data_IF_097924215825
#
_entry.id   IF_097924215825
#
_cell.length_a   1.000
_cell.length_b   1.000
_cell.length_c   1.000
_cell.angle_alpha   90.00
_cell.angle_beta   90.00
_cell.angle_gamma   90.00
#
_symmetry.space_group_name_H-M   'P 1'
#
loop_
_entity.id
_entity.type
_entity.pdbx_description
1 polymer ?
#
# COMPACT_ATOMS: atom_id res chain seq x y z
N UNK A 1 32.31 -1.00 3.23
CA UNK A 1 30.81 -0.90 2.61
C UNK A 1 30.21 -1.47 2.30
N UNK A 2 29.79 -3.29 1.97
CA UNK A 2 29.31 -3.70 0.57
C UNK A 2 28.16 -3.39 0.81
N UNK A 3 27.67 -2.69 0.23
CA UNK A 3 26.17 -1.98 -0.55
C UNK A 3 25.43 -3.39 -0.64
N UNK A 4 24.38 -4.35 0.03
CA UNK A 4 24.19 -5.46 0.13
C UNK A 4 22.69 -4.58 -0.91
N UNK A 5 22.50 -4.81 -2.46
CA UNK A 5 21.41 -4.43 -3.09
C UNK A 5 20.38 -5.22 -2.53
N UNK A 6 19.19 -5.03 -2.10
CA UNK A 6 18.29 -5.77 -2.44
C UNK A 6 18.21 -6.35 -3.80
N UNK A 7 17.54 -7.66 -4.03
CA UNK A 7 17.29 -8.50 -5.18
C UNK A 7 16.38 -7.68 -5.98
N UNK A 8 16.56 -7.28 -7.61
CA UNK A 8 15.56 -6.60 -7.92
C UNK A 8 14.46 -6.72 -7.99
N UNK A 9 13.60 -7.83 -7.82
CA UNK A 9 12.38 -8.71 -7.70
C UNK A 9 11.87 -7.61 -6.48
N UNK A 10 12.84 -8.08 -5.18
CA UNK A 10 12.45 -7.62 -3.96
C UNK A 10 11.88 -6.44 -3.73
N UNK A 11 12.77 -5.47 -4.58
CA UNK A 11 12.52 -3.94 -4.22
C UNK A 11 11.11 -3.22 -4.35
N UNK A 12 10.91 -3.74 -5.83
CA UNK A 12 9.27 -3.71 -6.16
C UNK A 12 7.86 -4.73 -5.71
N UNK A 13 8.40 -5.22 -4.82
CA UNK A 13 7.47 -6.07 -4.09
C UNK A 13 7.23 -5.29 -2.93
N UNK A 14 8.36 -4.47 -1.77
CA UNK A 14 8.18 -3.43 -1.33
C UNK A 14 7.68 -2.30 -1.70
N UNK A 15 7.68 -2.12 -2.51
CA UNK A 15 7.23 -0.98 -3.04
C UNK A 15 5.69 -0.98 -3.45
N UNK A 16 5.11 -2.03 -3.81
CA UNK A 16 3.89 -2.87 -3.52
C UNK A 16 3.24 -2.92 -2.78
N UNK A 17 3.42 -3.47 -1.44
CA UNK A 17 3.40 -3.54 0.13
C UNK A 17 2.81 -2.23 0.56
N UNK A 18 3.60 -1.09 0.25
CA UNK A 18 3.74 -0.05 1.45
C UNK A 18 2.40 1.20 0.36
N UNK A 19 2.28 0.92 -1.09
CA UNK A 19 0.75 1.87 -1.39
C UNK A 19 -0.12 0.75 -1.14
N UNK A 20 -0.08 -0.46 -1.38
CA UNK A 20 -1.26 -1.15 -0.46
C UNK A 20 -1.82 -1.24 0.82
N UNK A 21 -0.59 -0.83 1.77
CA UNK A 21 -0.91 -0.15 2.92
C UNK A 21 -1.19 0.78 2.96
N UNK A 22 -0.94 1.94 2.22
CA UNK A 22 -1.50 3.33 2.55
C UNK A 22 -2.77 3.46 1.90
N UNK A 23 -3.09 2.78 1.13
CA UNK A 23 -4.01 2.40 -0.10
C UNK A 23 -5.44 2.27 0.84
N UNK A 24 -5.00 1.33 1.92
CA UNK A 24 -6.17 0.49 2.80
C UNK A 24 -6.11 1.37 3.77
N UNK A 25 -5.39 2.53 4.54
CA UNK A 25 -5.48 3.47 5.24
C UNK A 25 -6.33 4.66 4.58
N UNK A 26 -6.25 5.12 3.71
CA UNK A 26 -7.14 6.15 2.72
C UNK A 26 -8.27 5.75 2.50
N UNK A 27 -8.51 4.52 2.27
CA UNK A 27 -10.07 4.16 1.95
C UNK A 27 -10.63 3.70 3.37
N UNK A 28 -9.82 3.21 4.21
CA UNK A 28 -11.01 3.21 5.55
C UNK A 28 -11.22 4.35 6.30
N UNK A 29 -10.28 5.73 6.19
CA UNK A 29 -10.40 6.96 6.44
C UNK A 29 -11.66 7.47 5.52
N UNK A 30 -11.31 7.13 4.12
CA UNK A 30 -12.63 7.61 3.77
C UNK A 30 -14.41 6.65 3.85
N UNK A 31 -14.32 5.73 3.98
CA UNK A 31 -15.05 4.99 4.48
C UNK A 31 -15.84 5.61 5.97
N UNK A 32 -14.83 6.23 6.68
CA UNK A 32 -15.36 6.63 7.90
C UNK A 32 -16.05 8.00 7.69
N UNK A 33 -15.55 8.69 7.10
CA UNK A 33 -15.70 9.85 6.66
C UNK A 33 -17.00 10.07 5.42
N UNK A 34 -17.06 8.90 5.01
CA UNK A 34 -19.03 8.44 4.58
C UNK A 34 -19.82 8.09 5.78
N UNK A 35 -19.55 7.47 6.86
CA UNK A 35 -20.51 7.10 7.78
C UNK A 35 -21.23 8.33 8.37
N UNK A 36 -20.89 9.51 8.06
CA UNK A 36 -21.42 10.61 8.40
C UNK A 36 -22.49 11.36 7.25
N UNK A 37 -22.06 10.94 6.48
CA UNK A 37 -23.09 11.67 5.52
C UNK A 37 -24.86 10.98 5.70
N UNK A 38 -25.67 11.44 5.20
CA UNK A 38 -27.40 11.08 5.75
C UNK A 38 -27.39 9.78 3.86
N UNK A 39 -26.77 10.07 3.10
CA UNK A 39 -26.47 8.75 2.35
C UNK A 39 -25.52 8.46 1.87
N UNK A 40 -25.27 7.27 2.49
CA UNK A 40 -24.10 6.91 2.99
C UNK A 40 -24.15 5.01 2.16
N UNK A 41 -25.06 4.69 2.15
CA UNK A 41 -24.96 2.88 1.44
C UNK A 41 -24.27 2.59 0.34
N UNK A 42 -24.62 3.24 -0.27
CA UNK A 42 -23.68 2.50 -2.23
C UNK A 42 -22.19 3.33 -1.63
N UNK A 43 -22.14 4.53 -0.96
CA UNK A 43 -20.46 4.23 -0.78
C UNK A 43 -19.78 3.80 -0.22
N UNK A 44 -20.33 3.19 0.63
CA UNK A 44 -19.64 2.39 2.01
C UNK A 44 -19.94 0.95 1.40
N UNK A 45 -20.68 0.55 0.71
CA UNK A 45 -20.43 -0.79 -0.25
C UNK A 45 -19.22 -1.02 -0.79
N UNK A 46 -19.20 0.66 -1.52
CA UNK A 46 -17.99 0.46 -2.83
C UNK A 46 -17.21 0.71 -1.76
N UNK A 47 -16.49 1.34 -0.81
CA UNK A 47 -15.32 1.30 0.26
C UNK A 47 -15.26 -0.25 0.49
N UNK A 48 -16.35 -1.01 0.56
CA UNK A 48 -16.35 -2.16 1.54
C UNK A 48 -15.42 -3.25 0.34
N UNK A 49 -15.96 -3.14 -0.84
CA UNK A 49 -15.45 -3.67 -1.98
C UNK A 49 -13.72 -3.66 -2.42
N UNK A 50 -13.47 -2.36 -2.31
CA UNK A 50 -12.28 -1.67 -2.37
C UNK A 50 -11.35 -2.26 -1.64
N UNK A 51 -11.73 -2.15 0.05
CA UNK A 51 -10.98 -2.79 0.88
C UNK A 51 -10.77 -4.16 1.18
N UNK A 52 -11.77 -4.69 0.83
CA UNK A 52 -11.25 -6.43 0.58
C UNK A 52 -10.71 -6.91 -0.76
N UNK A 53 -10.60 -5.93 -2.15
CA UNK A 53 -9.52 -6.43 -3.08
C UNK A 53 -7.95 -6.10 -2.34
N UNK A 54 -7.99 -4.43 -2.15
CA UNK A 54 -6.83 -4.62 -1.51
C UNK A 54 -6.64 -5.24 -0.40
N UNK A 55 -7.01 -5.74 0.86
CA UNK A 55 -6.65 -6.77 1.79
C UNK A 55 -5.96 -7.81 0.93
N UNK A 56 -6.72 -8.28 0.01
CA UNK A 56 -6.35 -9.36 -0.53
C UNK A 56 -4.85 -9.41 -1.28
N UNK A 57 -5.02 -8.31 -1.90
CA UNK A 57 -3.78 -8.42 -2.64
C UNK A 57 -2.26 -7.69 -1.24
N UNK A 58 -2.61 -6.82 -0.26
CA UNK A 58 -1.81 -6.74 0.27
C UNK A 58 -1.54 -8.12 1.38
N UNK A 59 -2.41 -9.13 1.43
CA UNK A 59 -2.00 -10.28 2.25
C UNK A 59 -1.28 -11.06 1.07
N UNK A 60 -1.27 -11.24 -0.06
CA UNK A 60 -0.81 -11.93 -0.84
C UNK A 60 1.03 -11.28 -0.81
N UNK A 61 1.09 -10.11 -1.13
CA UNK A 61 2.25 -9.52 -1.47
C UNK A 61 3.34 -9.81 0.10
N UNK A 62 2.30 -9.36 1.06
CA UNK A 62 3.04 -9.56 2.57
C UNK A 62 3.47 -11.41 2.94
N UNK A 63 2.47 -12.06 2.26
CA UNK A 63 2.99 -13.77 2.22
C UNK A 63 4.20 -13.66 0.96
N UNK A 64 4.31 -13.29 0.23
CA UNK A 64 5.36 -13.27 -0.63
C UNK A 64 6.46 -12.90 -0.03
N UNK A 65 6.54 -11.44 0.66
CA UNK A 65 7.70 -10.69 1.09
C UNK A 65 8.52 -11.71 2.47
N UNK A 66 7.36 -12.43 3.25
CA UNK A 66 7.74 -13.27 4.09
C UNK A 66 8.50 -14.38 3.90
N UNK A 67 8.01 -15.29 2.58
CA UNK A 67 8.64 -16.20 1.85
C UNK A 67 10.18 -16.04 1.81
N UNK A 68 10.52 -14.27 1.14
CA UNK A 68 11.56 -14.30 0.75
C UNK A 68 12.54 -13.99 1.92
N UNK A 69 11.84 -13.64 2.99
CA UNK A 69 12.40 -13.67 4.31
C UNK A 69 12.62 -11.94 4.73
N UNK A 70 11.90 -11.12 4.20
CA UNK A 70 11.56 -9.73 4.50
C UNK A 70 10.64 -9.80 5.25
N UNK A 71 10.61 -9.02 6.45
CA UNK A 71 9.52 -8.50 7.46
C UNK A 71 9.60 -6.82 7.53
N UNK A 72 8.46 -6.30 7.20
CA UNK A 72 8.07 -4.74 7.93
C UNK A 72 8.86 -4.52 9.59
N UNK A 73 9.27 -3.58 9.63
CA UNK A 73 9.78 -3.10 11.18
C UNK A 73 9.27 -1.98 11.66
N UNK A 74 9.36 -0.78 10.94
CA UNK A 74 9.13 0.40 11.09
C UNK A 74 8.93 1.50 9.84
N UNK A 75 8.12 2.04 10.08
CA UNK A 75 7.62 3.90 9.83
C UNK A 75 8.14 4.94 10.19
N UNK A 76 8.85 5.47 9.83
CA UNK A 76 9.62 6.93 10.31
C UNK A 76 9.43 7.95 9.19
N UNK A 77 8.62 9.31 9.81
CA UNK A 77 8.89 10.52 9.36
C UNK A 77 9.20 11.46 9.29
N UNK A 78 10.53 12.25 8.70
CA UNK A 78 11.35 12.95 8.87
C UNK A 78 10.65 14.52 8.79
N UNK A 79 9.61 14.47 7.63
CA UNK A 79 9.09 16.07 7.56
C UNK A 79 8.21 15.83 6.71
N UNK A 80 7.13 16.70 6.39
CA UNK A 80 5.65 16.36 5.68
C UNK A 80 6.08 15.97 4.24
N UNK A 81 7.25 15.97 3.48
CA UNK A 81 7.03 15.36 2.21
C UNK A 81 8.51 14.21 1.97
N UNK A 82 8.87 13.79 3.19
CA UNK A 82 9.79 12.48 3.47
C UNK A 82 9.77 11.32 4.31
N UNK A 83 9.45 10.58 4.17
CA UNK A 83 9.36 8.95 4.87
C UNK A 83 10.16 7.96 4.55
N UNK A 84 10.50 6.89 5.17
CA UNK A 84 11.35 5.88 5.40
C UNK A 84 10.47 4.73 5.71
N UNK A 85 10.38 3.69 5.36
CA UNK A 85 9.96 2.40 5.69
C UNK A 85 11.35 1.46 5.63
N UNK A 86 11.11 0.71 7.02
CA UNK A 86 12.54 -0.55 7.37
C UNK A 86 12.03 -1.64 7.26
N UNK A 87 12.43 -2.14 6.82
CA UNK A 87 12.28 -3.75 6.56
C UNK A 87 13.88 -4.53 7.01
N UNK A 88 13.39 -5.87 7.41
CA UNK A 88 14.54 -6.77 8.11
C UNK A 88 14.66 -7.74 7.01
N UNK A 89 15.90 -7.85 6.07
CA UNK A 89 16.29 -8.90 4.97
C UNK A 89 17.54 -9.34 5.79
N UNK A 90 17.49 -10.46 6.08
CA UNK A 90 18.57 -11.51 6.84
C UNK A 90 19.62 -10.67 7.84
N UNK A 91 18.32 -10.28 8.98
CA UNK A 91 18.89 -9.67 9.78
C UNK A 91 19.84 -8.52 9.48
N UNK A 92 19.57 -7.50 8.66
CA UNK A 92 19.71 -6.36 8.08
C UNK A 92 18.41 -5.69 8.02
N UNK A 93 18.52 -4.69 9.00
CA UNK A 93 17.30 -3.49 8.60
C UNK A 93 17.70 -2.56 7.49
N UNK A 94 17.07 -2.75 6.24
CA UNK A 94 17.35 -2.05 5.26
C UNK A 94 16.12 -1.18 5.00
N UNK A 95 16.57 0.54 4.65
CA UNK A 95 15.49 1.21 4.93
C UNK A 95 15.10 2.17 3.15
N UNK A 96 14.10 2.22 3.09
CA UNK A 96 13.56 3.17 1.87
C UNK A 96 12.84 4.14 1.90
N UNK A 97 13.31 4.95 1.47
CA UNK A 97 13.39 6.79 1.48
C UNK A 97 11.77 6.79 -0.14
N UNK A 98 10.71 7.35 0.32
CA UNK A 98 9.81 7.98 -0.20
C UNK A 98 9.64 9.44 -0.03
N UNK A 99 9.20 10.10 -0.92
CA UNK A 99 8.53 10.92 -1.18
C UNK A 99 6.94 11.74 -0.87
N UNK A 100 6.62 11.98 -0.19
CA UNK A 100 5.29 11.78 0.45
C UNK A 100 4.36 12.50 -1.32
N UNK A 101 4.44 13.38 -1.97
CA UNK A 101 3.94 14.03 -3.51
C UNK A 101 3.69 12.06 -4.61
N UNK A 102 4.97 11.76 -4.23
CA UNK A 102 5.08 11.11 -5.24
C UNK A 102 4.26 9.69 -5.02
N UNK A 103 4.77 9.20 -3.50
CA UNK A 103 3.77 7.48 -3.03
C UNK A 103 2.29 8.43 -2.91
N UNK A 104 2.21 9.49 -2.43
CA UNK A 104 0.68 10.12 -3.34
C UNK A 104 -0.02 9.31 -4.48
N UNK A 105 0.74 10.26 -4.81
CA UNK A 105 0.33 9.62 -6.59
C UNK A 105 0.14 8.38 -7.02
N UNK A 106 0.91 7.82 -6.44
CA UNK A 106 0.91 6.08 -7.04
C UNK A 106 -0.20 5.35 -6.26
N UNK A 107 -0.38 5.56 -4.74
CA UNK A 107 -1.76 5.17 -3.90
C UNK A 107 -2.74 5.87 -4.64
N UNK A 108 -3.09 6.68 -5.37
CA UNK A 108 -4.09 7.33 -5.80
C UNK A 108 -4.36 6.82 -7.26
N UNK A 109 -2.88 6.43 -7.97
CA UNK A 109 -3.45 5.35 -9.20
C UNK A 109 -3.60 3.78 -9.06
N UNK A 110 -3.20 3.52 -7.71
CA UNK A 110 -3.50 2.11 -7.10
C UNK A 110 -4.88 1.98 -6.92
N UNK A 111 -5.85 3.05 -6.39
CA UNK A 111 -7.03 3.00 -5.99
C UNK A 111 -7.95 2.94 -7.26
N UNK A 112 -7.92 4.18 -8.05
CA UNK A 112 -7.99 4.77 -9.36
C UNK A 112 -8.19 3.18 -10.01
N UNK A 113 -7.66 2.40 -9.93
CA UNK A 113 -7.67 1.29 -10.93
C UNK A 113 -8.44 0.13 -10.22
N UNK A 114 -8.49 0.05 -9.43
CA UNK A 114 -9.77 -0.39 -8.33
C UNK A 114 -10.83 -0.40 -8.49
N UNK A 115 -10.95 1.03 -9.00
CA UNK A 115 -12.40 1.74 -8.93
C UNK A 115 -13.16 1.15 -10.66
N UNK A 116 -12.07 1.34 -11.33
CA UNK A 116 -12.31 0.48 -12.35
C UNK A 116 -12.34 -1.01 -13.22
N UNK A 117 -12.05 -1.59 -11.64
CA UNK A 117 -12.17 -3.02 -11.85
C UNK A 117 -13.50 -3.62 -10.87
N UNK A 118 -13.70 -2.55 -10.54
CA UNK A 118 -14.84 -3.01 -9.81
C UNK A 118 -16.23 -1.95 -10.28
N UNK A 119 -16.08 -1.44 -10.99
CA UNK A 119 -16.86 -0.37 -12.19
C UNK A 119 -17.04 -1.27 -13.47
N UNK A 120 -16.34 -2.16 -13.94
CA UNK A 120 -16.31 -3.34 -15.23
C UNK A 120 -15.62 -2.39 -16.21
N UNK A 121 -14.79 -1.51 -15.85
CA UNK A 121 -14.10 -0.93 -16.95
C UNK A 121 -12.67 -1.20 -17.45
N UNK A 122 -12.53 -2.55 -16.99
CA UNK A 122 -11.47 -3.13 -17.45
C UNK A 122 -12.03 -4.30 -17.62
N UNK A 123 -12.00 -4.65 -18.85
CA UNK A 123 -12.23 -5.80 -19.55
C UNK A 123 -10.72 -6.80 -19.73
N UNK A 124 -11.02 -7.61 -19.54
CA UNK A 124 -9.87 -9.19 -19.47
C UNK A 124 -8.78 -8.82 -20.90
#
# INVERSE_FOLDING_TARGET
>A
MIEMDLPNEIKPMIHLYVILELAIKSVKHDQKLFESFKVKRPYLSFCTQQLEMLKEEFNKVSKLLYKKGVTYEKYQCFNQNECLYSFNYRGKIIPLKYHGEILKEQVERKINLLIKEVSGEVSP
#
